data_IF_283390356911
#
_entry.id   IF_283390356911
#
_cell.length_a   1.000
_cell.length_b   1.000
_cell.length_c   1.000
_cell.angle_alpha   90.00
_cell.angle_beta   90.00
_cell.angle_gamma   90.00
#
_symmetry.space_group_name_H-M   'P 1'
#
loop_
_entity.id
_entity.type
_entity.pdbx_description
1 polymer ?
#
# COMPACT_ATOMS: atom_id res chain seq x y z
N UNK A 1 2.91 10.11 8.92
CA UNK A 1 2.35 8.46 9.41
C UNK A 1 1.28 8.08 9.09
N UNK A 2 0.73 8.68 9.94
CA UNK A 2 -1.27 8.73 9.68
C UNK A 2 -1.82 7.96 8.13
N UNK A 3 -1.26 8.77 6.77
CA UNK A 3 -2.02 8.39 5.76
C UNK A 3 -1.52 7.34 5.25
N UNK A 4 -0.34 7.05 5.33
CA UNK A 4 0.67 5.70 5.21
C UNK A 4 -0.30 4.28 6.11
N UNK A 5 -0.50 4.20 7.55
CA UNK A 5 -1.28 3.55 8.31
C UNK A 5 -2.24 3.19 8.06
N UNK A 6 -3.65 4.34 7.57
CA UNK A 6 -4.58 4.30 7.40
C UNK A 6 -5.16 3.56 5.39
N UNK A 7 -3.98 4.12 5.11
CA UNK A 7 -3.69 3.23 3.66
C UNK A 7 -3.50 1.59 3.30
N UNK A 8 -2.40 1.69 4.65
CA UNK A 8 -2.46 -0.13 4.66
C UNK A 8 -3.39 -0.81 5.42
N UNK A 9 -3.89 0.01 6.53
CA UNK A 9 -4.94 -0.98 7.13
C UNK A 9 -6.40 -1.03 6.12
N UNK A 10 -6.33 -0.26 5.58
CA UNK A 10 -7.75 -0.19 4.53
C UNK A 10 -7.40 -1.12 3.51
N UNK A 11 -5.90 -1.28 2.81
CA UNK A 11 -5.82 -1.84 1.76
C UNK A 11 -5.64 -3.68 2.43
N UNK A 12 -4.61 -3.86 3.30
CA UNK A 12 -5.05 -5.03 4.06
C UNK A 12 -6.58 -6.39 4.17
N UNK A 13 -7.65 -4.95 5.25
CA UNK A 13 -8.41 -5.49 5.27
C UNK A 13 -9.05 -6.24 3.91
N UNK A 14 -9.42 -5.13 2.81
CA UNK A 14 -9.72 -5.28 1.47
C UNK A 14 -9.31 -6.51 0.83
N UNK A 15 -7.84 -6.78 0.76
CA UNK A 15 -7.20 -7.85 0.30
C UNK A 15 -7.80 -9.32 0.78
N UNK A 16 -8.01 -9.32 2.65
CA UNK A 16 -8.39 -10.32 3.24
C UNK A 16 -9.45 -10.53 2.81
N UNK A 17 -10.69 -9.63 2.77
CA UNK A 17 -12.17 -10.04 2.43
C UNK A 17 -12.41 -10.28 1.22
N UNK A 18 -11.71 -9.93 -0.05
CA UNK A 18 -11.44 -10.74 -1.53
C UNK A 18 -10.75 -11.58 -1.33
N UNK A 19 -9.94 -12.23 -0.66
CA UNK A 19 -9.26 -13.22 -0.25
C UNK A 19 -10.01 -14.47 0.34
N UNK A 20 -10.91 -14.30 1.33
CA UNK A 20 -12.08 -14.98 1.66
C UNK A 20 -12.91 -15.54 0.61
N UNK A 21 -13.58 -14.11 0.10
CA UNK A 21 -14.89 -14.24 -0.65
C UNK A 21 -14.51 -14.78 -1.97
N UNK A 22 -12.89 -14.46 -2.96
CA UNK A 22 -13.00 -15.08 -4.19
C UNK A 22 -12.35 -16.12 -3.66
N UNK A 23 -11.44 -16.56 -3.16
CA UNK A 23 -10.44 -17.50 -2.93
C UNK A 23 -10.70 -18.90 -2.50
N UNK A 24 -12.03 -18.76 -1.34
CA UNK A 24 -12.62 -19.98 -0.78
C UNK A 24 -12.61 -21.47 -1.55
N UNK A 25 -13.10 -21.40 -2.80
CA UNK A 25 -13.40 -22.22 -3.79
C UNK A 25 -12.11 -22.24 -4.96
N UNK A 26 -11.18 -21.61 -5.07
CA UNK A 26 -9.94 -21.73 -5.66
C UNK A 26 -8.92 -22.54 -5.16
N UNK A 27 -8.05 -22.87 -6.42
CA UNK A 27 -6.77 -24.19 -5.60
C UNK A 27 -5.83 -22.96 -5.16
N UNK A 28 -5.07 -23.87 -3.90
CA UNK A 28 -4.20 -23.78 -2.91
C UNK A 28 -2.82 -22.66 -4.00
N UNK A 29 -2.85 -22.80 -5.04
CA UNK A 29 -1.75 -21.85 -5.81
C UNK A 29 -2.50 -20.70 -6.53
N UNK A 30 -3.52 -20.75 -6.43
CA UNK A 30 -4.25 -19.18 -7.02
C UNK A 30 -4.12 -18.31 -5.84
N UNK A 31 -4.70 -19.08 -4.30
CA UNK A 31 -4.62 -18.45 -3.28
C UNK A 31 -3.07 -17.94 -3.11
N UNK A 32 -2.16 -18.37 -3.41
CA UNK A 32 -0.82 -17.86 -3.02
C UNK A 32 -0.06 -16.75 -3.87
N UNK A 33 -0.17 -16.80 -5.03
CA UNK A 33 -0.52 -16.22 -6.38
C UNK A 33 -0.89 -14.51 -5.82
N UNK A 34 -1.99 -14.85 -5.49
CA UNK A 34 -2.99 -13.59 -5.19
C UNK A 34 -2.60 -12.88 -4.25
N UNK A 35 -2.20 -13.11 -2.68
CA UNK A 35 -1.55 -12.60 -1.98
C UNK A 35 0.07 -12.35 -2.35
N UNK A 36 0.51 -12.99 -2.77
CA UNK A 36 1.93 -12.70 -3.48
C UNK A 36 1.74 -11.29 -4.16
N UNK A 37 1.03 -11.66 -5.29
CA UNK A 37 0.71 -10.32 -6.07
C UNK A 37 0.28 -8.64 -5.29
N UNK A 38 -0.72 -9.17 -4.22
CA UNK A 38 -1.57 -7.97 -3.70
C UNK A 38 -0.26 -7.72 -2.75
N UNK A 39 0.41 -8.16 -2.07
CA UNK A 39 1.53 -8.11 -0.96
C UNK A 39 2.34 -7.22 -2.07
N UNK A 40 2.92 -7.17 -3.22
CA UNK A 40 3.40 -6.43 -4.23
C UNK A 40 2.84 -5.23 -4.45
N UNK A 41 1.51 -5.39 -4.95
CA UNK A 41 0.77 -4.39 -5.45
C UNK A 41 0.72 -3.14 -4.59
N UNK A 42 0.75 -3.24 -3.03
CA UNK A 42 0.54 -2.26 -2.33
C UNK A 42 1.88 -1.44 -2.47
N UNK A 43 3.38 -1.94 -2.48
CA UNK A 43 3.98 -1.10 -2.90
C UNK A 43 4.00 0.25 -3.44
N UNK A 44 3.46 -0.09 -4.16
CA UNK A 44 3.24 1.11 -5.58
C UNK A 44 2.88 2.64 -4.86
N UNK A 45 1.74 2.54 -4.46
CA UNK A 45 0.64 3.07 -3.68
C UNK A 45 1.61 3.61 -2.59
N UNK A 46 2.33 2.34 -1.62
CA UNK A 46 3.36 3.23 -0.66
C UNK A 46 4.40 3.97 -0.73
N UNK A 47 5.35 3.93 -2.12
CA UNK A 47 5.93 5.03 -2.79
C UNK A 47 5.74 6.13 -3.21
N UNK A 48 4.24 6.03 -3.78
CA UNK A 48 3.59 7.67 -4.39
C UNK A 48 4.01 8.14 -2.76
N UNK A 49 3.17 7.73 -2.19
CA UNK A 49 3.03 8.51 -0.54
C UNK A 49 4.59 9.37 -0.24
N UNK A 50 4.95 8.09 0.36
CA UNK A 50 6.44 8.74 0.70
C UNK A 50 6.97 9.41 -0.33
N UNK A 51 7.13 9.22 -1.53
CA UNK A 51 7.60 10.48 -2.43
C UNK A 51 6.81 11.44 -2.43
N UNK A 52 5.72 11.85 -2.03
CA UNK A 52 5.03 13.06 -1.65
C UNK A 52 5.83 13.87 -0.68
N UNK A 53 5.52 13.18 0.67
CA UNK A 53 6.31 13.17 1.96
C UNK A 53 7.59 14.21 1.51
N UNK A 54 8.03 13.24 0.62
CA UNK A 54 10.08 13.64 0.63
C UNK A 54 9.51 14.92 -0.19
N UNK A 55 9.12 15.20 -1.60
CA UNK A 55 9.29 16.95 -1.95
C UNK A 55 8.56 17.43 -1.03
N UNK A 56 7.17 16.99 -0.33
CA UNK A 56 6.90 18.55 0.64
C UNK A 56 7.54 18.98 1.88
N UNK A 57 8.91 18.20 1.81
CA UNK A 57 9.83 18.13 3.34
C UNK A 57 10.81 18.92 2.38
N UNK A 58 10.95 18.55 1.26
CA UNK A 58 12.44 19.61 0.40
C UNK A 58 11.80 20.95 0.19
N UNK A 59 10.10 21.47 -0.26
CA UNK A 59 9.69 22.47 -0.37
C UNK A 59 10.43 23.52 1.07
N UNK A 60 9.74 23.00 2.50
CA UNK A 60 9.96 23.29 3.64
C UNK A 60 11.41 23.80 3.78
N UNK A 61 12.21 23.00 3.46
CA UNK A 61 13.61 23.75 3.85
C UNK A 61 14.47 24.05 2.91
N UNK A 62 13.95 25.25 2.00
CA UNK A 62 14.58 26.02 1.39
C UNK A 62 14.08 27.02 1.39
N UNK A 63 12.87 27.34 1.87
CA UNK A 63 12.15 28.70 2.61
C UNK A 63 12.98 29.21 3.84
N UNK A 64 13.87 28.28 4.33
CA UNK A 64 15.02 29.04 5.21
C UNK A 64 16.37 29.16 5.40
N UNK A 65 16.53 28.94 3.85
CA UNK A 65 17.68 29.49 3.14
C UNK A 65 17.73 30.84 3.01
N UNK A 66 16.39 32.11 3.15
CA UNK A 66 16.50 33.04 1.77
C UNK A 66 16.34 33.79 3.70
#
# INVERSE_FOLDING_TARGET
MLVLVIFVISYAFTAMVIGDMTLQQSSRVVQMLYFGIAGIAWTIPAGAIIWWMEHGFRISRRQDAD
#
